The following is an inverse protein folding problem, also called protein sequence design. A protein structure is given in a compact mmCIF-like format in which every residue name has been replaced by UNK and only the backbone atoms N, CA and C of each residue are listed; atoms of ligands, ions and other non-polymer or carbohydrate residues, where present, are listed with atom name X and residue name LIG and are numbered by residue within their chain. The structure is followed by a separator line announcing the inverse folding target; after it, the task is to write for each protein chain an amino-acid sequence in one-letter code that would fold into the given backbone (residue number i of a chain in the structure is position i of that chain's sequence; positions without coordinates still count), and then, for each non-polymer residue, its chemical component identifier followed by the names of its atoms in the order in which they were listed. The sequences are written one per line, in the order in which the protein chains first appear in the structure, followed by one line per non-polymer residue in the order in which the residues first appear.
data_IF_026306028887
#
_entry.id   IF_026306028887
#
_cell.length_a   1.000
_cell.length_b   1.000
_cell.length_c   1.000
_cell.angle_alpha   90.00
_cell.angle_beta   90.00
_cell.angle_gamma   90.00
#
_symmetry.space_group_name_H-M   'P 1'
#
loop_
_entity.id
_entity.type
_entity.pdbx_description
1 polymer ?
#
# COMPACT_ATOMS: atom_id res chain seq x y z
N UNK A 1 3.99 1.30 8.87
CA UNK A 1 3.75 1.84 7.68
C UNK A 1 2.58 0.46 7.42
N UNK A 2 1.19 0.93 6.69
CA UNK A 2 0.19 -0.12 6.12
C UNK A 2 0.09 -0.19 4.83
N UNK A 3 0.03 -1.25 4.11
CA UNK A 3 -0.43 -1.23 3.08
C UNK A 3 -0.69 -2.77 3.01
N UNK A 4 -2.35 -2.86 1.81
CA UNK A 4 -3.40 -4.25 1.86
C UNK A 4 -3.39 -4.61 -0.02
N UNK A 5 -3.54 -5.42 -0.06
CA UNK A 5 -3.98 -6.39 -1.01
C UNK A 5 -5.21 -7.28 -1.33
N UNK A 6 -5.89 -6.99 -2.45
CA UNK A 6 -7.33 -7.79 -2.61
C UNK A 6 -7.12 -8.84 -3.13
N UNK A 7 -7.80 -10.02 -2.42
CA UNK A 7 -7.78 -10.97 -2.61
C UNK A 7 -8.58 -11.74 -3.78
N UNK A 8 -7.71 -11.65 -4.85
CA UNK A 8 -8.10 -12.17 -6.33
C UNK A 8 -7.55 -13.24 -6.73
N UNK A 9 -7.37 -14.08 -5.95
CA UNK A 9 -6.47 -15.33 -6.66
C UNK A 9 -4.68 -15.52 -6.40
N UNK A 10 -4.21 -16.44 -6.91
CA UNK A 10 -2.75 -16.21 -6.44
C UNK A 10 -1.68 -15.38 -7.38
N UNK A 11 -1.09 -14.98 -6.68
CA UNK A 11 -0.11 -13.63 -7.20
C UNK A 11 0.83 -13.90 -8.11
N UNK A 12 1.40 -13.18 -8.66
CA UNK A 12 2.18 -13.17 -9.55
C UNK A 12 3.13 -12.12 -10.09
N UNK A 13 4.37 -12.15 -10.69
CA UNK A 13 5.58 -11.80 -10.68
C UNK A 13 5.05 -10.25 -10.65
N UNK A 14 4.18 -9.58 -10.96
CA UNK A 14 3.66 -8.43 -11.54
C UNK A 14 3.21 -7.90 -10.02
N UNK A 15 2.57 -8.83 -9.05
CA UNK A 15 2.34 -8.36 -7.61
C UNK A 15 3.77 -8.45 -7.02
N UNK A 16 4.46 -9.20 -7.13
CA UNK A 16 5.60 -9.22 -6.47
C UNK A 16 6.76 -7.56 -6.55
N UNK A 17 6.91 -7.41 -7.75
CA UNK A 17 7.57 -6.62 -8.46
C UNK A 17 6.67 -5.38 -7.95
N UNK A 18 5.72 -4.87 -8.00
CA UNK A 18 4.37 -4.09 -8.20
C UNK A 18 4.44 -3.93 -6.54
N UNK A 19 4.54 -4.52 -5.81
CA UNK A 19 4.54 -4.23 -3.99
C UNK A 19 5.41 -5.12 -3.20
N UNK A 20 4.91 -6.79 -3.31
CA UNK A 20 6.05 -7.37 -2.16
C UNK A 20 7.28 -7.21 -1.95
N UNK A 21 8.17 -7.28 -3.10
CA UNK A 21 9.44 -7.03 -2.66
C UNK A 21 10.00 -5.62 -2.32
N UNK A 22 9.07 -4.65 -2.23
CA UNK A 22 9.43 -3.77 -1.45
C UNK A 22 8.99 -3.47 -0.11
N UNK A 23 7.80 -4.30 0.45
CA UNK A 23 7.67 -5.00 1.45
C UNK A 23 8.10 -5.78 2.17
N UNK A 24 9.36 -6.63 1.51
CA UNK A 24 9.71 -7.28 1.90
C UNK A 24 11.47 -6.83 3.04
N UNK A 25 11.49 -5.27 2.06
CA UNK A 25 12.41 -4.69 2.79
C UNK A 25 11.76 -3.90 3.85
N UNK A 26 11.18 -3.26 3.64
CA UNK A 26 10.38 -1.98 5.08
C UNK A 26 10.11 -2.83 6.36
N UNK A 27 9.68 -4.06 5.97
CA UNK A 27 9.29 -4.87 7.27
C UNK A 27 10.55 -4.57 8.08
N UNK A 28 12.13 -4.56 7.62
CA UNK A 28 12.48 -4.71 8.76
C UNK A 28 13.32 -3.35 9.44
N UNK A 29 12.67 -2.12 8.44
CA UNK A 29 12.78 -0.91 8.57
C UNK A 29 11.72 0.01 9.61
N UNK A 30 10.25 -0.27 9.60
CA UNK A 30 9.31 -0.06 9.94
C UNK A 30 8.19 -0.95 10.89
N UNK A 31 7.42 -0.79 11.89
CA UNK A 31 6.31 -1.17 11.74
C UNK A 31 5.31 -1.85 11.23
N UNK A 32 5.20 -2.31 10.13
CA UNK A 32 4.66 -2.67 9.08
C UNK A 32 3.19 -3.47 9.62
N UNK A 33 2.20 -3.07 8.80
CA UNK A 33 0.76 -3.90 8.66
C UNK A 33 0.34 -4.15 7.66
N UNK A 34 0.56 -5.27 6.82
CA UNK A 34 0.09 -5.52 6.08
C UNK A 34 -1.33 -6.42 5.77
N UNK A 35 -2.08 -6.48 5.14
CA UNK A 35 -3.49 -6.81 5.17
C UNK A 35 -4.23 -7.40 4.09
N UNK A 36 -4.71 -8.62 4.10
CA UNK A 36 -5.66 -9.18 2.83
C UNK A 36 -7.16 -8.12 2.83
N UNK A 37 -7.19 -7.25 1.97
CA UNK A 37 -8.12 -6.40 2.25
C UNK A 37 -9.33 -6.75 1.03
N UNK A 38 -10.38 -7.87 1.75
CA UNK A 38 -11.21 -9.07 1.46
C UNK A 38 -12.81 -8.44 1.61
N UNK A 39 -12.82 -7.32 2.53
CA UNK A 39 -14.15 -6.11 2.22
C UNK A 39 -13.86 -5.08 0.47
N UNK A 40 -12.64 -4.70 0.57
CA UNK A 40 -12.50 -4.16 -0.81
C UNK A 40 -12.80 -4.95 -2.04
N UNK A 41 -12.10 -6.58 -2.07
CA UNK A 41 -12.53 -7.89 -2.97
C UNK A 41 -14.39 -7.44 -3.15
N UNK A 42 -14.97 -7.23 -2.34
CA UNK A 42 -16.98 -7.09 -2.26
C UNK A 42 -17.00 -5.77 -2.79
N UNK A 43 -16.17 -4.87 -2.74
CA UNK A 43 -16.43 -4.08 -3.43
C UNK A 43 -17.14 -4.07 -5.24
N UNK A 44 -16.16 -4.85 -5.78
CA UNK A 44 -16.50 -5.22 -7.32
C UNK A 44 -16.86 -6.72 -7.46
N UNK A 45 -17.06 -7.61 -6.63
CA UNK A 45 -16.80 -8.97 -6.50
C UNK A 45 -17.69 -9.31 -5.67
N UNK A 46 -18.92 -8.61 -5.19
CA UNK A 46 -19.84 -9.37 -4.14
C UNK A 46 -20.41 -10.51 -4.53
N UNK A 47 -20.90 -10.31 -5.97
CA UNK A 47 -22.01 -11.46 -6.62
C UNK A 47 -21.35 -13.12 -6.81
N UNK A 48 -19.89 -13.43 -6.51
CA UNK A 48 -19.14 -14.79 -6.69
C UNK A 48 -18.39 -14.80 -5.47
N UNK A 49 -18.62 -14.59 -4.09
CA UNK A 49 -18.12 -14.96 -2.97
C UNK A 49 -17.17 -16.05 -2.55
N UNK A 50 -17.69 -17.52 -3.33
CA UNK A 50 -17.08 -18.76 -2.99
C UNK A 50 -15.91 -18.89 -3.11
N UNK A 51 -14.84 -18.12 -3.31
CA UNK A 51 -13.36 -17.98 -3.55
C UNK A 51 -12.58 -16.96 -2.49
N UNK A 52 -13.30 -16.13 -1.89
CA UNK A 52 -12.65 -15.20 -1.31
C UNK A 52 -11.62 -15.76 -0.01
N UNK A 53 -12.59 -16.91 0.85
CA UNK A 53 -11.54 -17.47 2.13
C UNK A 53 -9.99 -18.14 1.16
N UNK A 54 -10.38 -18.84 0.65
CA UNK A 54 -9.40 -19.52 -0.43
C UNK A 54 -7.98 -18.71 -1.31
N UNK A 55 -8.69 -18.13 -1.52
CA UNK A 55 -8.22 -16.89 -2.12
C UNK A 55 -6.98 -16.09 -1.15
N UNK A 56 -7.67 -15.76 0.18
CA UNK A 56 -7.24 -15.15 1.21
C UNK A 56 -6.15 -15.68 1.72
N UNK A 57 -6.20 -17.53 2.21
CA UNK A 57 -5.37 -17.98 2.88
C UNK A 57 -4.13 -18.35 1.39
N UNK A 58 -4.36 -18.56 0.27
CA UNK A 58 -3.24 -18.50 -0.69
C UNK A 58 -2.44 -17.00 -0.64
N UNK A 59 -3.25 -16.34 -0.80
CA UNK A 59 -2.22 -14.99 -0.99
C UNK A 59 -1.31 -14.62 0.32
N UNK A 60 -1.87 -14.90 1.70
CA UNK A 60 -0.81 -14.98 2.96
C UNK A 60 0.10 -16.21 2.13
N UNK A 61 0.02 -16.90 2.33
CA UNK A 61 1.04 -17.98 1.41
C UNK A 61 1.99 -17.86 0.60
N UNK A 62 1.14 -16.82 -0.15
CA UNK A 62 2.27 -16.43 -1.66
C UNK A 62 3.23 -15.26 -0.65
N UNK A 63 2.93 -14.44 0.20
CA UNK A 63 3.44 -13.54 1.00
C UNK A 63 4.38 -13.69 1.89
N UNK A 64 4.29 -14.96 2.46
CA UNK A 64 5.16 -15.58 3.28
C UNK A 64 6.31 -16.11 2.25
N UNK A 65 5.88 -16.82 1.09
CA UNK A 65 6.82 -17.33 0.40
C UNK A 65 7.88 -16.52 -0.04
N UNK A 66 7.36 -14.78 -0.43
CA UNK A 66 7.81 -14.13 -1.23
C UNK A 66 8.62 -13.60 -0.15
N UNK A 67 8.85 -13.74 1.34
CA UNK A 67 9.78 -13.39 2.07
C UNK A 67 9.41 -12.76 3.43
N UNK A 68 7.72 -12.63 3.62
CA UNK A 68 7.28 -11.84 4.64
C UNK A 68 7.61 -12.36 5.88
N UNK A 69 7.89 -11.87 6.84
CA UNK A 69 8.53 -12.73 8.08
C UNK A 69 7.60 -12.43 9.22
N UNK A 70 6.43 -13.28 9.28
CA UNK A 70 5.57 -12.64 10.77
C UNK A 70 6.19 -12.47 11.80
N UNK A 71 7.12 -12.43 11.88
CA UNK A 71 7.40 -12.06 13.41
C UNK A 71 8.00 -10.93 13.11
N UNK A 72 8.65 -10.13 12.15
CA UNK A 72 8.65 -8.81 12.12
C UNK A 72 7.76 -7.65 11.63
N UNK A 73 6.76 -8.68 10.38
CA UNK A 73 5.62 -7.61 9.79
C UNK A 73 4.34 -8.47 10.66
N UNK A 74 3.36 -7.01 11.20
CA UNK A 74 1.87 -7.64 11.19
C UNK A 74 1.15 -8.07 9.90
N UNK A 75 0.85 -9.73 10.01
CA UNK A 75 -0.21 -9.81 8.71
C UNK A 75 -1.31 -10.33 9.21
N UNK A 76 -2.49 -9.60 8.37
CA UNK A 76 -3.98 -9.73 8.98
C UNK A 76 -5.15 -9.47 8.22
N UNK A 77 -6.06 -10.02 8.25
CA UNK A 77 -7.26 -9.91 7.16
C UNK A 77 -8.59 -8.76 7.88
N UNK A 78 -8.59 -8.18 6.78
CA UNK A 78 -9.30 -6.80 7.15
C UNK A 78 -10.72 -7.01 7.66
N UNK A 79 -10.93 -7.81 7.15
CA UNK A 79 -12.64 -8.48 8.06
C UNK A 79 -12.80 -8.98 9.75
N UNK A 80 -11.52 -9.49 9.90
CA UNK A 80 -11.33 -9.87 11.18
C UNK A 80 -10.64 -8.93 12.00
N UNK A 81 -10.73 -7.33 11.35
CA UNK A 81 -10.40 -6.63 12.54
C UNK A 81 -11.91 -5.57 11.82
N UNK A 82 -12.99 -6.14 12.88
CA UNK A 82 -14.08 -5.24 12.19
C UNK A 82 -14.36 -3.57 12.96
N UNK A 83 -12.90 -2.93 13.72
CA UNK A 83 -12.77 -1.92 13.48
C UNK A 83 -12.66 -0.74 12.06
N UNK A 84 -12.03 -1.96 11.34
CA UNK A 84 -12.02 -0.58 9.86
C UNK A 84 -13.22 -0.36 9.74
N UNK A 85 -15.01 -1.63 9.69
CA UNK A 85 -15.57 -0.88 9.00
C UNK A 85 -16.47 -0.27 9.72
N UNK A 86 -16.12 -0.02 11.31
CA UNK A 86 -17.04 1.09 12.13
C UNK A 86 -16.13 2.34 12.06
N UNK A 87 -14.67 2.58 11.39
CA UNK A 87 -14.61 3.57 11.44
C UNK A 87 -14.72 4.01 9.84
N UNK A 88 -14.78 3.34 9.16
CA UNK A 88 -15.37 3.56 7.98
C UNK A 88 -16.73 4.24 7.77
N UNK A 89 -17.87 3.42 8.69
CA UNK A 89 -19.00 4.46 9.08
C UNK A 89 -18.88 5.56 10.04
N UNK A 90 -18.27 5.78 10.54
CA UNK A 90 -18.01 6.74 11.48
C UNK A 90 -17.39 8.21 10.70
N UNK A 91 -16.48 8.11 9.85
CA UNK A 91 -15.83 8.94 8.77
C UNK A 91 -17.25 8.94 7.76
N UNK A 92 -18.34 8.27 7.41
CA UNK A 92 -18.79 8.39 6.27
C UNK A 92 -20.03 9.10 6.96
N UNK A 93 -20.08 9.74 8.28
CA UNK A 93 -21.21 10.87 8.59
C UNK A 93 -20.66 12.21 8.55
N UNK A 94 -19.30 11.99 7.76
CA UNK A 94 -18.60 13.66 7.66
C UNK A 94 -18.21 13.79 6.17
N UNK A 95 -17.83 12.92 5.49
CA UNK A 95 -17.25 13.34 3.83
C UNK A 95 -18.29 13.08 3.27
N UNK A 96 -17.88 13.82 2.34
CA UNK A 96 -19.15 14.59 1.34
C UNK A 96 -19.03 13.96 0.37
N UNK A 97 -20.39 13.73 -0.56
CA UNK A 97 -19.90 12.40 -1.59
C UNK A 97 -19.34 12.98 -3.43
N UNK A 98 -19.34 14.17 -3.29
CA UNK A 98 -18.30 14.97 -4.28
C UNK A 98 -17.13 14.81 -4.18
N UNK A 99 -16.57 14.21 -2.86
CA UNK A 99 -15.09 14.01 -2.93
C UNK A 99 -14.72 12.67 -3.17
N UNK A 100 -15.65 11.58 -2.83
CA UNK A 100 -15.23 10.45 -3.32
C UNK A 100 -16.06 9.92 -5.36
N UNK A 101 -16.86 11.00 -5.56
CA UNK A 101 -17.43 10.91 -6.98
C UNK A 101 -15.65 11.92 -7.47
N UNK A 102 -15.65 12.50 -7.07
CA UNK A 102 -14.13 13.33 -7.72
C UNK A 102 -12.45 11.90 -8.04
N UNK A 103 -12.74 11.16 -6.88
CA UNK A 103 -11.41 10.43 -7.06
C UNK A 103 -11.02 9.94 -8.66
N UNK A 104 -10.09 10.00 -9.19
CA UNK A 104 -10.09 9.41 -10.63
C UNK A 104 -9.79 8.44 -10.57
N UNK A 105 -9.59 7.70 -10.05
CA UNK A 105 -9.97 5.74 -9.92
C UNK A 105 -11.25 5.31 -10.03
N UNK A 106 -12.34 5.90 -9.29
CA UNK A 106 -13.72 5.42 -9.40
C UNK A 106 -14.10 5.96 -10.74
N UNK A 107 -13.44 6.65 -11.07
CA UNK A 107 -14.06 7.13 -12.98
C UNK A 107 -13.37 6.16 -14.22
N UNK A 108 -12.24 5.83 -13.83
CA UNK A 108 -11.68 5.20 -14.65
C UNK A 108 -12.32 3.61 -14.64
N UNK A 109 -11.97 2.73 -13.24
CA UNK A 109 -13.06 1.59 -13.01
C UNK A 109 -14.47 1.71 -13.23
N UNK A 110 -15.58 2.75 -13.07
CA UNK A 110 -16.49 2.18 -13.90
C UNK A 110 -16.65 2.40 -14.96
N UNK A 111 -14.89 3.26 -16.10
CA UNK A 111 -14.80 2.78 -18.26
C UNK A 111 -14.68 0.96 -18.32
N UNK A 112 -13.90 0.83 -17.32
CA UNK A 112 -13.23 -0.73 -17.38
C UNK A 112 -14.00 -1.46 -16.97
N UNK A 113 -15.10 -1.44 -16.06
CA UNK A 113 -15.89 -2.86 -15.65
C UNK A 113 -17.71 -2.75 -15.36
N UNK A 114 -17.88 -2.05 -17.45
CA UNK A 114 -19.03 -1.77 -17.82
C UNK A 114 -20.02 -2.85 -17.93
N UNK A 115 -19.32 -3.91 -17.35
CA UNK A 115 -20.70 -4.96 -17.30
C UNK A 115 -20.41 -5.67 -16.04
N UNK A 116 -20.42 -4.77 -14.94
CA UNK A 116 -20.38 -4.93 -13.68
C UNK A 116 -21.54 -4.01 -13.41
N UNK A 117 -22.39 -4.34 -12.70
CA UNK A 117 -23.35 -3.54 -11.35
C UNK A 117 -22.89 -2.74 -10.89
N UNK A 118 -21.63 -1.86 -10.96
CA UNK A 118 -21.37 -0.82 -9.87
C UNK A 118 -21.76 0.85 -9.79
N UNK A 119 -22.76 0.25 -9.36
CA UNK A 119 -23.95 1.72 -9.11
C UNK A 119 -24.17 1.10 -7.46
N UNK A 120 -23.45 0.96 -6.41
CA UNK A 120 -23.76 0.40 -5.18
C UNK A 120 -22.81 1.22 -4.37
N UNK A 121 -23.57 1.64 -3.18
CA UNK A 121 -22.83 2.40 -2.15
C UNK A 121 -21.50 1.60 -1.64
N UNK A 122 -21.32 0.41 -1.64
CA UNK A 122 -19.49 0.04 -1.67
C UNK A 122 -19.08 0.46 -2.24
N UNK A 123 -19.19 0.04 -3.96
CA UNK A 123 -18.60 1.15 -4.76
C UNK A 123 -18.37 2.63 -4.61
N UNK A 124 -19.09 3.19 -4.51
CA UNK A 124 -18.63 4.68 -4.31
C UNK A 124 -18.22 4.83 -2.99
N UNK A 125 -18.47 4.14 -1.96
CA UNK A 125 -17.55 4.43 -0.29
C UNK A 125 -16.04 3.91 -0.74
N UNK A 126 -15.82 2.91 -1.76
CA UNK A 126 -13.99 2.20 -1.58
C UNK A 126 -12.84 3.47 -1.23
N UNK A 127 -13.26 4.48 -1.65
CA UNK A 127 -11.83 5.15 -0.94
C UNK A 127 -12.25 5.67 0.29
N UNK A 128 -13.26 5.88 0.89
CA UNK A 128 -13.06 6.07 2.25
C UNK A 128 -12.79 4.57 3.13
N UNK A 129 -13.51 3.68 2.63
CA UNK A 129 -12.92 2.48 3.41
C UNK A 129 -11.00 2.60 2.94
N UNK A 130 -10.97 2.52 2.34
CA UNK A 130 -9.10 3.29 2.27
C UNK A 130 -8.53 3.53 2.97
N UNK A 131 -9.83 5.14 2.99
CA UNK A 131 -8.77 6.33 4.31
C UNK A 131 -9.19 5.58 5.55
N UNK A 132 -10.39 4.67 5.94
CA UNK A 132 -10.35 4.34 7.32
C UNK A 132 -9.47 2.91 7.45
N UNK A 133 -8.86 2.08 6.55
CA UNK A 133 -8.28 0.99 6.69
C UNK A 133 -6.64 2.14 7.41
N UNK A 134 -6.32 3.09 7.03
CA UNK A 134 -5.10 4.03 6.71
C UNK A 134 -4.97 4.41 8.49
N UNK A 135 -6.44 5.56 8.21
CA UNK A 135 -6.31 6.13 9.37
C UNK A 135 -6.42 5.44 10.49
N UNK A 136 -6.67 4.03 10.90
CA UNK A 136 -6.76 3.90 11.68
C UNK A 136 -5.33 3.06 12.39
N UNK A 137 -4.43 2.88 12.07
CA UNK A 137 -3.12 2.95 12.20
C UNK A 137 -2.21 3.73 12.32
N UNK A 138 -2.70 5.04 11.90
CA UNK A 138 -2.31 6.23 11.99
C UNK A 138 -0.78 6.25 11.34
N UNK A 139 -0.58 5.27 10.14
CA UNK A 139 0.72 5.40 9.80
C UNK A 139 1.65 6.87 9.94
N UNK A 140 2.97 6.88 9.65
CA UNK A 140 3.55 8.08 9.03
C UNK A 140 3.57 8.11 7.86
N UNK A 141 3.46 6.85 6.64
CA UNK A 141 3.74 7.08 5.50
C UNK A 141 2.68 5.74 5.05
N UNK A 142 2.63 5.92 3.83
CA UNK A 142 1.60 4.73 3.46
C UNK A 142 2.36 4.17 1.84
N UNK A 143 3.12 3.38 1.56
CA UNK A 143 3.69 2.79 0.27
C UNK A 143 2.85 2.76 -0.62
N UNK A 144 2.55 3.45 -2.00
CA UNK A 144 2.20 3.68 -2.76
C UNK A 144 2.68 4.12 -4.05
N UNK A 145 1.78 3.39 -5.02
CA UNK A 145 2.04 3.64 -6.32
C UNK A 145 1.64 5.05 -6.51
N UNK A 146 2.46 5.87 -7.93
CA UNK A 146 1.88 7.08 -8.27
C UNK A 146 -0.13 7.03 -8.49
N UNK A 147 -0.57 5.89 -9.21
CA UNK A 147 -1.86 5.91 -8.99
C UNK A 147 -2.57 5.88 -8.03
N UNK A 148 -2.00 5.75 -6.61
CA UNK A 148 -2.88 5.60 -5.42
C UNK A 148 -2.61 6.72 -4.96
N UNK A 149 -1.68 8.19 -5.03
CA UNK A 149 -1.48 8.95 -4.39
C UNK A 149 -2.86 9.95 -4.15
N UNK A 150 -3.72 9.93 -5.04
CA UNK A 150 -4.98 10.32 -5.01
C UNK A 150 -5.82 10.04 -3.51
N UNK A 151 -5.99 8.90 -3.49
CA UNK A 151 -6.29 7.79 -2.15
C UNK A 151 -5.54 8.36 -0.70
N UNK A 152 -4.88 8.79 -0.80
CA UNK A 152 -3.93 9.33 0.01
C UNK A 152 -3.98 10.68 0.41
N UNK A 153 -4.02 11.77 -0.61
CA UNK A 153 -4.55 12.68 -0.25
C UNK A 153 -6.34 13.32 -0.18
N UNK A 154 -7.16 12.33 -0.59
CA UNK A 154 -8.36 12.27 0.04
C UNK A 154 -8.63 11.60 1.58
N UNK A 155 -7.59 10.79 1.92
CA UNK A 155 -6.93 10.30 3.39
C UNK A 155 -6.89 11.71 3.88
N UNK A 156 -6.23 12.34 3.81
CA UNK A 156 -5.53 13.33 4.15
C UNK A 156 -6.71 14.93 4.80
N UNK A 157 -7.58 14.74 3.37
CA UNK A 157 -8.37 15.82 3.36
C UNK A 157 -9.82 15.50 4.21
N UNK A 158 -10.13 13.93 4.57
CA UNK A 158 -10.76 13.22 5.68
C UNK A 158 -10.54 13.95 6.94
N UNK A 159 -9.02 13.13 7.71
CA UNK A 159 -8.36 13.45 8.53
C UNK A 159 -8.21 14.63 8.91
N UNK A 160 -8.00 15.39 8.16
CA UNK A 160 -8.34 17.00 8.48
C UNK A 160 -9.68 17.44 9.13
N UNK A 161 -10.82 17.58 8.41
CA UNK A 161 -12.15 17.76 8.44
C UNK A 161 -12.30 16.88 9.61
N UNK A 162 -12.72 15.79 10.01
CA UNK A 162 -12.88 15.11 11.38
C UNK A 162 -12.22 15.74 12.31
N UNK A 163 -10.47 15.85 12.60
CA UNK A 163 -9.68 17.02 13.33
C UNK A 163 -10.07 18.41 13.33
N UNK A 164 -10.78 19.37 12.35
CA UNK A 164 -11.34 20.67 12.34
C UNK A 164 -12.91 20.51 12.98
N UNK A 165 -13.97 19.59 13.02
CA UNK A 165 -15.10 19.34 13.35
C UNK A 165 -14.69 18.51 14.74
N UNK A 166 -14.02 17.40 14.92
CA UNK A 166 -14.23 16.50 16.69
C UNK A 166 -12.77 17.11 17.37
N UNK A 167 -11.92 17.65 16.69
CA UNK A 167 -10.81 17.85 17.78
C UNK A 167 -10.86 19.13 18.75
N UNK A 168 -12.21 19.83 18.18
CA UNK A 168 -12.12 20.84 19.80
C UNK A 168 -12.45 20.32 21.09
N UNK A 169 -11.87 20.35 21.86
CA UNK A 169 -12.42 19.73 23.08
C UNK A 169 -12.11 21.03 23.88
N UNK A 170 -13.43 20.90 24.79
CA UNK A 170 -13.93 22.22 26.21
C UNK A 170 -12.28 23.02 26.47
N UNK A 171 -12.40 24.41 26.76
CA UNK A 171 -11.04 25.03 26.92
C UNK A 171 -9.61 24.36 25.76
N UNK A 172 -9.54 24.21 25.05
CA UNK A 172 -9.02 23.72 23.75
C UNK A 172 -7.88 24.93 23.70
N UNK A 173 -8.03 25.77 23.39
CA UNK A 173 -6.84 26.88 23.78
C UNK A 173 -6.05 27.03 25.04
N UNK A 174 -6.85 27.25 26.50
CA UNK A 174 -6.59 27.50 27.84
C UNK A 174 -5.28 25.97 27.89
N UNK A 175 -5.82 24.54 27.17
CA UNK A 175 -4.95 23.75 27.39
C UNK A 175 -3.63 24.19 26.43
N UNK A 176 -4.21 24.43 25.40
CA UNK A 176 -3.08 24.46 24.55
C UNK A 176 -1.45 25.28 25.02
N UNK A 177 -1.91 26.38 25.67
CA UNK A 177 -1.37 27.17 26.55
C UNK A 177 -0.53 26.83 27.61
N UNK A 178 -1.30 25.79 27.91
CA UNK A 178 -1.15 25.35 29.57
C UNK A 178 0.29 24.15 28.68
N UNK A 179 0.21 23.66 27.41
CA UNK A 179 1.00 22.71 26.99
C UNK A 179 2.13 23.53 26.35
N UNK A 180 2.02 24.54 26.18
CA UNK A 180 3.24 25.43 25.55
C UNK A 180 4.28 25.82 27.06
N UNK A 181 3.28 25.75 27.56
CA UNK A 181 4.53 26.32 29.04
C UNK A 181 5.50 25.00 29.44
N UNK A 182 4.59 23.56 28.89
CA UNK A 182 5.60 22.36 29.47
C UNK A 182 6.90 22.60 28.57
N UNK A 183 6.81 23.04 27.16
CA UNK A 183 7.84 22.98 26.41
C UNK A 183 9.13 23.40 27.16
N UNK A 184 8.89 24.28 28.23
CA UNK A 184 9.67 25.55 28.62
C UNK A 184 10.04 26.78 27.94
N UNK A 185 10.40 28.06 28.47
CA UNK A 185 10.58 29.23 28.22
C UNK A 185 11.16 29.17 26.79
N UNK A 186 12.22 28.99 26.69
CA UNK A 186 12.93 28.77 25.22
C UNK A 186 12.43 28.06 24.41
N UNK A 187 11.79 27.10 24.42
CA UNK A 187 11.29 26.16 22.96
C UNK A 187 9.88 26.83 22.66
N UNK A 188 9.10 26.77 23.97
CA UNK A 188 8.00 28.15 24.16
C UNK A 188 7.53 29.61 23.33
N UNK A 189 8.62 29.53 23.28
CA UNK A 189 9.33 31.21 22.28
C UNK A 189 9.56 30.75 20.76
N UNK A 190 9.98 30.14 20.47
CA UNK A 190 10.29 29.19 19.41
C UNK A 190 8.87 29.34 18.24
N UNK A 191 8.50 28.02 19.34
CA UNK A 191 6.83 27.61 19.18
C UNK A 191 6.00 29.00 18.80
N UNK A 192 5.73 29.81 19.28
CA UNK A 192 4.92 30.78 18.87
C UNK A 192 5.25 31.82 17.90
N UNK A 193 6.49 31.83 18.03
CA UNK A 193 7.12 32.71 16.39
C UNK A 193 6.82 31.98 15.29
N UNK A 194 7.17 30.20 15.15
CA UNK A 194 7.09 29.62 14.30
C UNK A 194 4.95 29.16 14.06
N UNK A 195 4.33 29.51 14.67
CA UNK A 195 3.37 29.69 14.99
C UNK A 195 2.25 30.41 14.10
N UNK A 196 3.26 31.50 14.52
CA UNK A 196 2.87 33.21 13.83
C UNK A 196 2.94 33.10 12.63
N UNK A 197 4.17 33.02 11.78
CA UNK A 197 4.79 32.67 10.70
C UNK A 197 4.02 32.04 9.80
N UNK A 198 3.67 30.36 10.42
CA UNK A 198 3.09 29.68 9.61
C UNK A 198 1.25 30.91 9.48
N UNK A 199 0.87 30.72 10.46
CA UNK A 199 -0.65 31.12 10.19
C UNK A 199 -0.71 32.90 9.33
N UNK A 200 0.07 33.62 9.89
CA UNK A 200 0.16 35.11 9.51
C UNK A 200 0.66 35.19 8.02
N UNK A 201 1.40 34.46 7.51
CA UNK A 201 2.11 34.33 6.56
C UNK A 201 2.32 32.98 5.47
N UNK A 202 1.67 32.11 5.70
CA UNK A 202 1.94 30.59 5.10
C UNK A 202 3.14 30.27 5.09
N UNK A 203 4.26 30.24 5.99
CA UNK A 203 5.62 29.63 6.08
C UNK A 203 5.50 28.35 6.34
N UNK A 204 5.45 27.49 5.14
CA UNK A 204 5.32 26.15 4.98
C UNK A 204 6.35 25.69 6.00
N UNK A 205 7.91 26.32 5.85
CA UNK A 205 9.05 25.92 6.60
C UNK A 205 8.97 26.23 7.81
N UNK A 206 8.14 26.66 8.72
CA UNK A 206 8.15 27.21 10.06
C UNK A 206 6.98 25.86 10.48
N UNK A 207 5.99 25.67 9.37
CA UNK A 207 5.19 24.51 9.87
C UNK A 207 6.26 23.23 10.51
N UNK A 208 7.12 22.87 9.41
CA UNK A 208 7.81 21.63 9.38
C UNK A 208 8.92 22.16 10.58
N UNK A 209 9.25 23.48 10.92
CA UNK A 209 10.61 23.00 11.94
C UNK A 209 9.30 23.36 13.37
N UNK A 210 8.50 23.65 13.45
CA UNK A 210 7.61 23.70 14.22
C UNK A 210 7.00 21.81 15.09
N UNK A 211 7.31 21.02 14.12
CA UNK A 211 6.78 19.60 13.99
C UNK A 211 7.81 19.07 14.88
N UNK A 212 9.27 19.03 14.11
CA UNK A 212 10.36 18.53 14.78
C UNK A 212 10.86 19.01 16.11
N UNK A 213 10.55 20.43 16.34
CA UNK A 213 10.43 21.27 17.66
C UNK A 213 9.34 20.29 18.92
N UNK A 214 7.88 19.72 17.79
CA UNK A 214 7.37 19.46 19.41
C UNK A 214 7.95 17.56 19.66
N UNK A 215 8.41 17.09 18.40
CA UNK A 215 8.81 15.80 18.39
C UNK A 215 9.86 15.46 18.66
N UNK A 216 10.80 16.30 18.47
CA UNK A 216 11.87 16.63 20.18
C UNK A 216 12.05 16.54 21.17
N UNK A 217 10.62 17.44 21.77
CA UNK A 217 10.26 17.26 23.30
C UNK A 217 9.81 16.40 24.55
N UNK A 218 10.86 16.16 24.93
CA UNK A 218 10.64 14.43 26.01
C UNK A 218 9.54 14.96 27.28
N UNK A 219 9.48 16.37 27.17
CA UNK A 219 8.69 16.95 28.56
C UNK A 219 6.75 16.65 28.16
N UNK A 220 6.92 16.60 26.81
CA UNK A 220 5.47 16.66 26.25
C UNK A 220 4.77 15.13 26.86
N UNK A 221 3.56 14.91 26.94
CA UNK A 221 2.48 14.02 26.98
C UNK A 221 1.82 13.80 25.75
N UNK A 222 1.86 12.48 25.27
CA UNK A 222 1.29 12.51 23.81
C UNK A 222 0.01 13.30 23.53
N UNK A 223 -1.34 13.48 24.76
CA UNK A 223 -1.99 14.30 23.75
C UNK A 223 -1.86 15.93 24.32
N UNK A 224 -1.01 16.77 25.11
CA UNK A 224 -0.28 17.57 24.86
C UNK A 224 0.33 17.85 23.43
N UNK A 225 1.58 17.04 23.27
CA UNK A 225 1.89 17.19 21.72
C UNK A 225 0.90 17.28 20.31
N UNK A 226 -0.51 16.40 20.35
CA UNK A 226 -1.36 16.39 19.43
C UNK A 226 -2.08 17.86 19.81
N UNK A 227 -2.38 18.16 20.82
CA UNK A 227 -2.95 19.67 21.05
C UNK A 227 -2.20 20.50 20.50
N UNK A 228 -0.67 20.74 20.83
CA UNK A 228 0.05 21.67 20.07
C UNK A 228 0.31 21.20 18.72
N UNK A 229 -0.51 20.09 17.98
CA UNK A 229 0.02 20.40 16.83
C UNK A 229 -1.38 20.92 16.08
N UNK A 230 -2.40 20.46 16.60
CA UNK A 230 -3.96 21.30 16.25
C UNK A 230 -3.74 22.58 16.55
N UNK A 231 -3.31 23.30 17.53
CA UNK A 231 -2.98 24.73 17.84
C UNK A 231 -2.14 25.27 16.82
N UNK A 232 -1.41 24.40 16.99
CA UNK A 232 -0.55 25.57 15.48
C UNK A 232 -1.10 25.53 13.56
N UNK A 233 -1.94 24.55 13.60
CA UNK A 233 -2.52 24.51 11.77
C UNK A 233 -3.77 25.26 12.39
N UNK A 234 -4.34 25.71 13.58
CA UNK A 234 -5.47 26.52 13.51
C UNK A 234 -6.73 25.46 13.69
N UNK A 235 -6.18 24.43 13.69
CA UNK A 235 -7.41 23.42 14.23
C UNK A 235 -7.47 23.15 15.43
N UNK A 236 -8.08 21.77 16.23
CA UNK A 236 -8.29 21.40 17.64
C UNK A 236 -7.30 20.29 17.74
N UNK A 237 -7.51 19.65 18.71
CA UNK A 237 -6.61 18.14 19.08
C UNK A 237 -6.63 17.72 17.54
N UNK A 238 -5.36 17.07 17.35
CA UNK A 238 -5.14 15.72 16.13
C UNK A 238 -5.48 14.66 16.74
N UNK A 239 -6.29 14.35 16.22
CA UNK A 239 -6.96 12.72 16.40
C UNK A 239 -6.35 11.54 15.75
N UNK A 240 -6.85 12.47 14.22
CA UNK A 240 -6.41 11.51 13.26
C UNK A 240 -5.12 12.30 12.11
N UNK A 241 -4.05 11.72 12.62
CA UNK A 241 -2.61 12.54 11.87
C UNK A 241 -3.26 11.99 10.46
N UNK A 242 -2.59 13.20 9.62
CA UNK A 242 -2.68 13.27 7.54
C UNK A 242 -0.99 12.12 7.31
N UNK A 243 -1.32 11.34 7.04
CA UNK A 243 -0.63 10.38 6.30
C UNK A 243 0.37 10.89 5.25
N UNK A 244 1.37 10.69 5.46
CA UNK A 244 2.12 11.11 3.72
C UNK A 244 2.16 9.77 2.71
N UNK A 245 2.23 10.22 1.44
CA UNK A 245 2.26 9.20 0.29
C UNK A 245 3.63 9.03 0.47
N UNK A 246 4.78 7.66 0.08
CA UNK A 246 5.72 7.13 0.04
C UNK A 246 5.33 7.03 -1.02
N UNK A 247 6.12 7.66 -2.35
CA UNK A 247 6.40 7.11 -3.52
C UNK A 247 7.28 5.75 -3.66
N UNK A 248 6.72 4.67 -4.09
CA UNK A 248 7.92 3.51 -4.44
C UNK A 248 7.80 3.33 -5.86
N UNK A 249 9.09 3.54 -6.21
CA UNK A 249 9.87 2.98 -7.68
C UNK A 249 8.67 1.39 -7.86
N UNK A 250 7.71 1.37 -8.60
CA UNK A 250 7.02 0.21 -8.71
C UNK A 250 6.97 -0.25 -9.91
N UNK A 251 8.19 -0.84 -10.88
CA UNK A 251 8.53 -1.27 -12.54
C UNK A 251 7.31 -1.97 -12.54
N UNK A 252 6.67 -1.45 -13.36
CA UNK A 252 5.63 -2.56 -14.90
C UNK A 252 6.44 -3.57 -15.35
N UNK A 253 5.43 -4.59 -14.53
CA UNK A 253 5.95 -5.55 -15.18
C UNK A 253 5.26 -6.41 -16.58
N UNK A 254 6.11 -6.49 -17.16
CA UNK A 254 5.76 -6.84 -19.02
C UNK A 254 5.12 -8.23 -19.09
N UNK A 255 3.90 -8.58 -19.20
CA UNK A 255 3.33 -9.70 -19.36
C UNK A 255 3.89 -10.82 -20.34
N UNK A 256 3.74 -11.77 -20.70
CA UNK A 256 3.65 -12.97 -21.80
C UNK A 256 3.79 -12.59 -23.25
N UNK A 257 2.51 -11.06 -23.39
CA UNK A 257 2.05 -11.03 -24.46
C UNK A 257 2.90 -9.54 -24.98
N UNK A 258 3.56 -8.94 -23.81
CA UNK A 258 3.87 -7.46 -23.91
C UNK A 258 3.47 -6.63 -23.91
N UNK A 259 1.93 -6.89 -23.00
CA UNK A 259 1.07 -5.83 -22.13
C UNK A 259 1.63 -6.26 -20.86
N UNK A 260 0.70 -5.43 -20.00
CA UNK A 260 1.23 -5.32 -18.60
C UNK A 260 0.40 -6.52 -18.10
N UNK A 261 1.47 -6.75 -17.06
CA UNK A 261 1.35 -8.89 -16.26
C UNK A 261 0.08 -8.27 -15.88
N UNK A 262 -1.24 -9.08 -16.21
CA UNK A 262 -2.35 -9.50 -15.63
C UNK A 262 -2.91 -10.38 -15.69
N UNK A 263 -3.87 -11.07 -14.87
CA UNK A 263 -4.77 -11.88 -14.89
C UNK A 263 -5.75 -12.59 -15.59
N UNK A 264 -6.36 -11.14 -16.42
CA UNK A 264 -7.40 -11.00 -17.06
C UNK A 264 -6.93 -10.86 -18.27
N UNK A 265 -5.84 -10.81 -18.39
CA UNK A 265 -5.06 -10.85 -19.99
C UNK A 265 -4.76 -12.61 -20.12
N UNK A 266 -4.47 -12.99 -19.14
CA UNK A 266 -3.74 -14.66 -19.11
C UNK A 266 -2.58 -14.71 -19.41
N UNK A 267 -1.54 -13.82 -18.97
CA UNK A 267 -0.38 -13.20 -19.41
C UNK A 267 0.98 -13.24 -18.47
N UNK A 268 0.40 -13.97 -17.37
CA UNK A 268 1.10 -13.58 -15.90
C UNK A 268 1.90 -14.98 -16.01
N UNK A 269 3.23 -14.99 -14.89
CA UNK A 269 3.71 -16.15 -14.44
C UNK A 269 3.47 -16.46 -12.85
N UNK A 270 3.39 -16.97 -12.61
CA UNK A 270 2.88 -16.90 -10.56
C UNK A 270 3.85 -17.77 -9.91
N UNK A 271 4.11 -17.10 -8.80
CA UNK A 271 4.77 -17.10 -7.81
C UNK A 271 5.48 -18.80 -7.80
N UNK A 272 4.05 -19.11 -7.40
CA UNK A 272 4.40 -20.78 -6.95
C UNK A 272 4.38 -21.47 -8.08
N UNK A 273 4.64 -20.83 -9.53
CA UNK A 273 4.11 -22.07 -10.81
C UNK A 273 5.26 -23.09 -10.52
N UNK A 274 4.93 -23.88 -11.74
CA UNK A 274 6.01 -25.01 -12.02
C UNK A 274 7.24 -24.42 -12.64
N UNK A 275 8.20 -24.45 -12.29
CA UNK A 275 9.44 -24.21 -12.67
C UNK A 275 9.44 -24.31 -14.55
N UNK A 276 9.24 -25.65 -14.60
CA UNK A 276 9.43 -26.11 -16.44
C UNK A 276 8.28 -25.15 -17.02
N UNK A 277 6.90 -24.96 -16.12
CA UNK A 277 5.61 -24.52 -17.05
C UNK A 277 6.39 -22.91 -17.17
N UNK A 278 7.25 -22.39 -15.94
CA UNK A 278 7.76 -21.37 -16.37
C UNK A 278 8.32 -21.26 -17.38
N UNK A 279 9.60 -21.89 -17.81
CA UNK A 279 10.50 -22.43 -18.56
C UNK A 279 10.16 -22.23 -19.71
N UNK A 280 8.93 -22.83 -20.26
CA UNK A 280 8.20 -23.17 -21.17
C UNK A 280 7.58 -21.90 -21.79
N UNK A 281 6.75 -21.30 -20.51
CA UNK A 281 6.27 -20.04 -21.27
C UNK A 281 7.28 -18.73 -21.34
N UNK A 282 8.27 -18.37 -20.94
CA UNK A 282 9.42 -17.55 -21.17
C UNK A 282 10.07 -17.87 -22.40
N UNK A 283 10.13 -19.21 -22.73
CA UNK A 283 10.61 -19.28 -24.35
C UNK A 283 9.62 -19.23 -25.49
N UNK A 284 8.13 -19.32 -25.00
CA UNK A 284 7.65 -18.45 -26.48
C UNK A 284 7.18 -17.17 -25.93
N UNK A 285 7.38 -16.71 -24.82
CA UNK A 285 6.88 -15.24 -24.93
C UNK A 285 7.28 -14.04 -26.15
N UNK A 286 6.66 -13.38 -26.45
CA UNK A 286 6.60 -12.07 -27.76
C UNK A 286 7.87 -11.77 -27.52
N UNK A 287 8.81 -11.29 -28.79
CA UNK A 287 10.09 -10.97 -28.96
C UNK A 287 9.57 -9.43 -29.62
N UNK A 288 10.34 -8.90 -29.86
CA UNK A 288 10.41 -7.65 -31.32
C UNK A 288 9.83 -8.46 -32.45
N UNK A 289 8.70 -7.73 -32.61
CA UNK A 289 7.61 -8.26 -33.95
C UNK A 289 8.37 -7.40 -35.11
N UNK A 290 9.44 -6.23 -35.12
CA UNK A 290 10.50 -6.69 -36.48
C UNK A 290 11.68 -7.70 -36.49
N UNK A 291 11.10 -8.76 -35.30
CA UNK A 291 12.56 -9.65 -35.50
C UNK A 291 12.30 -11.30 -35.87
N UNK A 292 11.77 -11.13 -37.62
CA UNK A 292 11.39 -12.12 -38.24
C UNK A 292 12.37 -13.01 -38.05
N UNK A 293 13.69 -13.21 -38.68
CA UNK A 293 14.62 -14.27 -38.57
C UNK A 293 15.91 -13.66 -37.59
N UNK A 294 16.25 -14.76 -37.14
CA UNK A 294 18.19 -14.59 -36.95
C UNK A 294 18.75 -13.40 -37.22
N UNK A 295 18.85 -13.20 -38.48
CA UNK A 295 19.93 -12.46 -38.79
C UNK A 295 18.93 -11.22 -38.96
N UNK A 296 17.77 -10.82 -38.61
CA UNK A 296 17.29 -9.58 -38.48
C UNK A 296 17.97 -8.87 -37.23
N UNK A 297 18.27 -7.27 -37.19
CA UNK A 297 18.93 -6.85 -36.29
C UNK A 297 17.36 -6.58 -35.59
N UNK A 298 17.31 -6.75 -34.26
CA UNK A 298 16.44 -6.06 -33.11
C UNK A 298 16.66 -4.95 -32.24
N UNK A 299 15.40 -4.28 -31.74
CA UNK A 299 15.19 -3.31 -30.79
C UNK A 299 15.18 -3.51 -29.79
N UNK A 300 16.36 -3.53 -28.91
CA UNK A 300 15.55 -4.25 -27.27
C UNK A 300 14.40 -3.58 -27.00
N UNK A 301 14.55 -2.00 -27.20
CA UNK A 301 13.03 -1.12 -26.39
C UNK A 301 12.09 -1.49 -26.89
N UNK A 302 11.73 -1.98 -27.79
CA UNK A 302 10.96 -2.51 -28.21
C UNK A 302 10.24 -4.26 -28.07
N UNK A 303 11.24 -5.09 -27.05
CA UNK A 303 10.92 -6.06 -26.99
C UNK A 303 10.58 -6.22 -25.32
N UNK A 304 9.55 -6.88 -25.39
CA UNK A 304 8.85 -7.42 -23.88
C UNK A 304 9.86 -7.89 -23.46
N UNK A 305 10.67 -9.17 -23.51
CA UNK A 305 12.09 -9.40 -22.98
C UNK A 305 12.84 -8.77 -22.22
N UNK A 306 13.11 -7.84 -22.78
CA UNK A 306 13.94 -6.56 -22.77
C UNK A 306 13.34 -6.36 -20.73
N UNK A 307 12.21 -5.94 -20.76
CA UNK A 307 11.92 -5.24 -19.68
C UNK A 307 12.36 -6.56 -18.48
N UNK A 308 12.06 -7.59 -18.79
CA UNK A 308 11.92 -8.47 -17.65
C UNK A 308 13.89 -8.38 -17.55
N UNK A 309 14.63 -8.35 -18.89
CA UNK A 309 16.13 -8.59 -18.43
C UNK A 309 16.75 -7.17 -17.41
N UNK A 310 15.69 -5.91 -17.48
CA UNK A 310 15.57 -4.27 -16.92
C UNK A 310 15.85 -5.01 -15.34
N UNK A 311 14.91 -6.20 -15.24
CA UNK A 311 14.93 -6.92 -14.06
C UNK A 311 15.30 -7.57 -13.14
N UNK A 312 15.82 -8.65 -14.06
CA UNK A 312 16.44 -9.52 -13.32
C UNK A 312 17.92 -9.80 -13.63
N UNK A 313 18.56 -9.10 -14.80
CA UNK A 313 19.50 -9.60 -15.29
C UNK A 313 20.30 -8.72 -14.58
N UNK A 314 22.00 -9.05 -14.70
CA UNK A 314 23.09 -8.13 -14.25
C UNK A 314 23.84 -7.17 -15.59
N UNK A 315 24.15 -6.10 -14.82
CA UNK A 315 24.13 -5.01 -16.39
C UNK A 315 25.50 -5.48 -17.40
N UNK A 316 26.19 -6.75 -17.37
CA UNK A 316 27.05 -7.33 -17.87
C UNK A 316 26.25 -8.32 -19.09
N UNK A 317 25.34 -8.94 -18.49
CA UNK A 317 24.32 -9.52 -19.02
C UNK A 317 23.26 -8.97 -20.59
N UNK A 318 22.81 -7.95 -19.20
CA UNK A 318 21.62 -6.78 -20.33
C UNK A 318 22.66 -6.05 -21.35
N UNK A 319 24.05 -5.61 -21.67
CA UNK A 319 25.09 -4.94 -22.05
C UNK A 319 25.03 -6.44 -23.44
N UNK A 320 25.37 -7.50 -23.05
CA UNK A 320 25.28 -8.43 -24.16
C UNK A 320 24.41 -8.99 -24.65
N UNK A 321 23.06 -9.23 -24.16
CA UNK A 321 21.51 -9.12 -24.53
C UNK A 321 21.38 -8.05 -25.22
N UNK A 322 21.55 -6.64 -25.01
CA UNK A 322 21.38 -5.61 -26.18
C UNK A 322 22.23 -4.89 -27.35
N UNK A 323 23.30 -5.73 -27.30
CA UNK A 323 24.48 -5.34 -28.10
C UNK A 323 24.45 -6.66 -29.02
N UNK A 324 23.92 -8.01 -28.67
CA UNK A 324 23.86 -9.37 -29.72
C UNK A 324 22.51 -9.04 -29.79
N UNK A 325 21.39 -8.48 -29.88
CA UNK A 325 20.34 -8.36 -30.23
C UNK A 325 20.07 -7.26 -31.27
N UNK A 326 20.95 -6.36 -31.17
CA UNK A 326 21.54 -5.15 -32.14
C UNK A 326 22.00 -5.41 -33.35
N UNK A 327 23.29 -5.94 -33.38
CA UNK A 327 23.94 -6.90 -34.59
C UNK A 327 23.34 -8.34 -35.03
N UNK A 328 22.42 -8.50 -34.61
CA UNK A 328 21.70 -9.92 -34.53
C UNK A 328 23.21 -11.19 -34.46
N UNK A 329 23.98 -10.73 -33.59
CA UNK A 329 25.38 -11.81 -32.90
C UNK A 329 24.50 -12.63 -32.10
N UNK A 330 23.47 -12.52 -31.50
CA UNK A 330 22.40 -13.66 -30.76
C UNK A 330 20.73 -14.09 -31.37
N UNK A 331 20.58 -15.17 -30.90
CA UNK A 331 18.92 -15.42 -31.23
C UNK A 331 18.25 -14.86 -30.28
N UNK A 332 16.60 -15.33 -30.46
CA UNK A 332 15.75 -14.36 -29.14
C UNK A 332 15.72 -15.98 -28.31
N UNK A 333 15.93 -17.08 -28.43
CA UNK A 333 16.22 -18.17 -27.83
C UNK A 333 17.30 -18.42 -26.65
N UNK A 334 18.91 -17.64 -27.30
CA UNK A 334 19.81 -17.55 -26.63
C UNK A 334 19.91 -16.46 -25.54
N UNK A 335 19.27 -14.88 -26.32
CA UNK A 335 18.98 -14.18 -25.50
C UNK A 335 18.16 -14.54 -24.02
N UNK A 336 16.78 -15.20 -24.39
CA UNK A 336 16.23 -15.39 -23.00
C UNK A 336 16.96 -16.53 -22.23
N UNK A 337 17.53 -17.04 -22.16
CA UNK A 337 18.45 -18.72 -21.66
C UNK A 337 18.77 -17.91 -19.96
N UNK A 338 19.93 -16.91 -20.09
CA UNK A 338 20.03 -16.63 -18.94
C UNK A 338 18.95 -15.83 -18.33
N UNK A 339 17.94 -15.12 -18.29
CA UNK A 339 16.92 -14.67 -17.97
C UNK A 339 15.44 -15.92 -17.64
N UNK A 340 15.66 -16.77 -17.97
CA UNK A 340 14.80 -18.03 -17.64
C UNK A 340 15.46 -18.63 -16.59
N UNK A 341 16.59 -19.24 -16.55
CA UNK A 341 17.59 -19.41 -15.60
C UNK A 341 17.43 -18.45 -14.44
N UNK A 342 17.68 -17.47 -14.14
CA UNK A 342 17.15 -16.34 -12.94
C UNK A 342 15.63 -16.56 -12.29
N UNK A 343 14.79 -16.06 -13.67
CA UNK A 343 13.12 -16.02 -13.32
C UNK A 343 12.55 -17.49 -12.82
N UNK A 344 13.52 -18.73 -13.26
CA UNK A 344 12.88 -19.67 -12.69
C UNK A 344 13.71 -20.35 -11.33
N UNK A 345 15.16 -19.65 -11.20
CA UNK A 345 15.55 -20.03 -9.87
C UNK A 345 15.11 -19.01 -8.43
N UNK A 346 14.46 -18.08 -8.53
CA UNK A 346 13.12 -17.24 -8.18
C UNK A 346 12.21 -17.79 -7.51
N UNK A 347 11.07 -18.05 -8.76
CA UNK A 347 10.26 -19.42 -8.28
C UNK A 347 10.16 -20.19 -7.67
N UNK A 348 11.31 -21.40 -8.08
CA UNK A 348 11.95 -21.93 -7.43
C UNK A 348 11.96 -22.10 -5.73
N UNK A 349 13.17 -20.75 -5.65
CA UNK A 349 13.09 -20.54 -4.22
C UNK A 349 11.72 -20.12 -3.12
N UNK A 350 10.89 -19.49 -3.95
CA UNK A 350 9.38 -19.17 -3.37
C UNK A 350 8.62 -20.45 -3.53
N UNK A 351 8.50 -21.28 -3.94
CA UNK A 351 7.87 -22.50 -4.13
C UNK A 351 8.34 -23.50 -3.23
N UNK A 352 9.36 -23.68 -2.88
CA UNK A 352 9.91 -24.41 -1.69
C UNK A 352 9.40 -23.97 -0.40
N UNK A 353 9.74 -22.47 -0.26
CA UNK A 353 9.25 -21.29 0.68
C UNK A 353 7.58 -21.87 1.30
N UNK A 354 6.93 -22.12 0.00
CA UNK A 354 5.52 -21.89 0.08
C UNK A 354 5.12 -23.76 0.98
N UNK A 355 5.67 -24.41 0.14
CA UNK A 355 5.57 -25.53 0.64
C UNK A 355 5.25 -26.21 1.76
N UNK A 356 6.29 -25.56 2.89
CA UNK A 356 6.15 -25.62 4.24
C UNK A 356 4.87 -25.27 4.82
N UNK A 357 4.02 -23.86 4.31
CA UNK A 357 2.96 -23.43 4.43
C UNK A 357 1.76 -24.11 4.06
N UNK A 358 1.66 -24.61 2.61
CA UNK A 358 0.81 -25.81 2.36
C UNK A 358 0.19 -27.00 2.98
N UNK A 359 1.56 -27.50 3.93
CA UNK A 359 1.59 -28.69 4.18
C UNK A 359 1.28 -28.58 5.84
N UNK A 360 0.98 -27.24 6.36
CA UNK A 360 1.05 -26.75 8.02
C UNK A 360 -0.22 -25.57 7.26
N UNK A 361 -1.55 -25.74 6.84
CA UNK A 361 -2.69 -24.73 6.53
C UNK A 361 -2.87 -24.22 8.25
N UNK A 362 -2.69 -25.19 9.31
CA UNK A 362 -2.92 -24.74 10.82
C UNK A 362 -2.15 -23.53 11.23
N UNK A 363 -0.63 -23.51 10.41
CA UNK A 363 0.31 -22.22 10.69
C UNK A 363 -0.10 -21.15 10.30
N UNK A 364 -0.59 -21.32 9.03
CA UNK A 364 -0.64 -20.21 8.29
C UNK A 364 -2.08 -19.41 8.57
N UNK A 365 -3.33 -20.27 9.34
CA UNK A 365 -3.90 -19.80 10.39
C UNK A 365 -3.89 -18.99 11.72
N UNK A 366 -2.60 -19.96 11.91
CA UNK A 366 -1.94 -18.56 13.35
C UNK A 366 -1.74 -17.77 12.59
N UNK A 367 -1.01 -17.40 12.24
CA UNK A 367 0.06 -16.31 11.73
C UNK A 367 -1.01 -15.49 11.57
N UNK A 368 -2.49 -15.35 10.65
CA UNK A 368 -3.35 -14.96 10.64
C UNK A 368 -4.16 -14.18 11.77
N UNK A 369 -4.09 -14.95 12.67
CA UNK A 369 -5.10 -14.53 13.88
C UNK A 369 -4.51 -13.95 15.11
N UNK A 370 -2.83 -14.21 14.91
CA UNK A 370 -2.44 -13.54 15.77
C UNK A 370 -2.03 -11.80 15.48
N UNK A 371 -1.70 -11.69 13.99
CA UNK A 371 -1.67 -10.75 13.12
C UNK A 371 -2.74 -9.86 13.50
N UNK A 372 -4.15 -10.70 13.19
CA UNK A 372 -5.84 -9.61 13.18
C UNK A 372 -6.07 -9.48 14.80
N UNK A 373 -5.34 -10.41 16.22
CA UNK A 373 -5.17 -9.67 17.36
C UNK A 373 -4.58 -8.57 17.71
N UNK A 374 -2.76 -8.66 17.18
CA UNK A 374 -2.17 -7.21 17.51
C UNK A 374 -2.54 -6.15 16.41
N UNK A 375 -3.04 -6.44 15.49
CA UNK A 375 -3.67 -4.84 14.43
C UNK A 375 -4.98 -4.66 15.04
N UNK A 376 -5.79 -5.38 15.98
CA UNK A 376 -6.69 -5.02 16.74
C UNK A 376 -6.67 -4.34 17.74
N UNK A 377 -5.72 -4.24 18.42
CA UNK A 377 -5.26 -3.83 19.46
C UNK A 377 -5.01 -2.67 19.62
N UNK A 378 -4.36 -2.11 17.96
CA UNK A 378 -3.90 -0.67 17.59
C UNK A 378 -5.13 -0.14 17.07
N UNK A 379 -5.80 -1.12 16.38
CA UNK A 379 -6.88 -0.35 15.63
C UNK A 379 -8.15 0.10 16.90
N UNK A 380 -8.33 -0.46 17.70
CA UNK A 380 -9.20 -0.57 18.75
C UNK A 380 -8.77 1.16 19.42
N UNK A 381 -7.56 1.30 19.93
CA UNK A 381 -7.22 2.45 20.76
C UNK A 381 -7.46 3.52 20.05
N UNK A 382 -7.20 3.59 18.41
CA UNK A 382 -7.34 4.82 17.86
C UNK A 382 -9.19 5.00 17.76
N UNK A 383 -10.26 4.37 17.03
CA UNK A 383 -11.12 3.87 17.45
C UNK A 383 -11.92 4.78 18.84
N UNK A 384 -11.03 3.99 19.65
CA UNK A 384 -11.73 4.63 20.93
C UNK A 384 -11.34 6.06 21.08
N UNK A 385 -10.58 6.69 20.66
CA UNK A 385 -10.35 8.18 20.89
C UNK A 385 -11.36 8.91 19.61
N UNK A 386 -11.37 8.27 18.39
CA UNK A 386 -12.43 8.56 17.55
C UNK A 386 -13.55 9.14 18.41
N UNK A 387 -14.33 7.77 18.95
CA UNK A 387 -15.22 7.69 19.63
C UNK A 387 -15.61 8.00 20.76
N UNK A 388 -14.56 8.57 21.53
CA UNK A 388 -14.19 9.36 22.62
C UNK A 388 -14.55 11.23 22.10
N UNK A 389 -14.34 11.53 20.73
CA UNK A 389 -13.87 12.78 20.01
C UNK A 389 -15.67 13.02 19.57
N UNK A 390 -16.28 12.09 19.48
CA UNK A 390 -17.84 11.94 18.32
C UNK A 390 -18.61 11.94 19.26
N UNK A 391 -18.27 12.06 21.04
CA UNK A 391 -19.19 11.56 22.51
C UNK A 391 -20.09 10.60 22.20
N UNK A 392 -19.84 9.34 21.70
CA UNK A 392 -20.12 8.26 21.85
C UNK A 392 -19.76 6.87 22.85
N UNK A 393 -18.98 7.75 24.04
CA UNK A 393 -18.55 7.05 25.14
C UNK A 393 -19.71 6.95 26.20
N UNK A 394 -20.49 5.81 26.27
CA UNK A 394 -21.23 5.86 27.09
C UNK A 394 -20.76 5.57 28.51
N UNK A 395 -20.69 6.08 29.48
CA UNK A 395 -20.49 6.09 31.25
C UNK A 395 -21.68 5.24 31.47
#
# INVERSE_FOLDING_TARGET
MLSGMRPTGSLHLGNYYGALKNWTELQYQYDCYFFVADYHALTTGYEDVSHIEDHTHQMVIDWLAAGLNPAVATLFVQSRVPEHAELHLLLSMITPLGWLERVPSYKDQQEQLKEKDLATYGFLGYPLLQSADILLYRPMGVPVGEDQVAHVEITREIARRFNFVFGREPDFEAKAERAIKNLGSKNAAIYRGLRRSYQEQGDAAALTRAHALLDGNSRLTLADHERLLGYLEGTGRTILPEPDALLTATPKVTGLDGRKMSKSYGNTIGLREDPDEVAKKLRTMQTDPARVRRTDPGDPEKCPVWDLHKLYSAPDVQAWAANGCRTAGIGCLECKKPLIDRVVEEITGMRQRAQEYEDNPEQVRGIIAEGCEKARGVASETLDDVKQAMGLTYR
#
